data_IF_727431708112
#
_entry.id   IF_727431708112
#
_cell.length_a   1.000
_cell.length_b   1.000
_cell.length_c   1.000
_cell.angle_alpha   90.00
_cell.angle_beta   90.00
_cell.angle_gamma   90.00
#
_symmetry.space_group_name_H-M   'P 1'
#
loop_
_entity.id
_entity.type
_entity.pdbx_description
1 polymer ?
#
# COMPACT_ATOMS: atom_id res chain seq x y z
N UNK A 1 -24.02 12.77 60.56
CA UNK A 1 -23.41 12.84 60.02
C UNK A 1 -21.96 12.17 60.05
N UNK A 2 -21.24 11.69 58.72
CA UNK A 2 -19.91 11.21 58.82
C UNK A 2 -19.85 10.77 57.58
N UNK A 3 -19.26 11.80 56.91
CA UNK A 3 -18.76 11.21 55.70
C UNK A 3 -17.08 10.38 55.27
N UNK A 4 -17.46 9.72 55.00
CA UNK A 4 -16.45 8.41 54.56
C UNK A 4 -15.49 9.23 53.35
N UNK A 5 -14.40 9.77 53.57
CA UNK A 5 -14.11 10.15 51.61
C UNK A 5 -13.45 9.18 51.80
N UNK A 6 -13.36 8.20 50.43
CA UNK A 6 -11.98 7.33 49.80
C UNK A 6 -10.99 7.97 49.49
N UNK A 7 -9.72 7.68 50.33
CA UNK A 7 -8.58 8.81 49.39
C UNK A 7 -8.19 7.61 48.11
N UNK A 8 -8.05 8.75 47.28
CA UNK A 8 -7.57 8.30 45.73
C UNK A 8 -5.68 7.76 46.30
N UNK A 9 -4.85 7.26 46.17
CA UNK A 9 -3.62 7.24 45.73
C UNK A 9 -3.20 8.11 44.55
N UNK A 10 -1.86 8.95 44.76
CA UNK A 10 -1.76 9.36 43.05
C UNK A 10 -1.18 9.20 42.29
N UNK A 11 -1.39 8.77 41.19
CA UNK A 11 -0.55 8.44 40.10
C UNK A 11 0.98 8.85 40.15
N UNK A 12 1.62 7.44 39.95
CA UNK A 12 2.80 7.65 40.21
C UNK A 12 2.93 7.82 38.37
N UNK A 13 3.53 9.33 38.34
CA UNK A 13 4.07 10.01 37.17
C UNK A 13 5.62 9.58 36.76
N UNK A 14 5.32 8.26 36.22
CA UNK A 14 6.64 7.46 35.61
C UNK A 14 6.56 7.22 34.18
N UNK A 15 6.20 8.66 33.01
CA UNK A 15 6.58 9.09 31.89
C UNK A 15 7.77 9.19 31.76
N UNK A 16 8.66 9.26 32.22
CA UNK A 16 9.80 9.33 31.02
C UNK A 16 9.83 9.68 29.69
N UNK A 17 9.65 11.33 29.13
CA UNK A 17 9.62 11.44 27.58
C UNK A 17 10.83 10.56 27.54
N UNK A 18 10.90 9.77 26.44
CA UNK A 18 11.42 9.17 25.72
C UNK A 18 11.70 10.27 24.88
N UNK A 19 12.89 11.04 24.45
CA UNK A 19 13.55 11.92 23.85
C UNK A 19 14.01 11.10 22.85
N UNK A 20 12.94 11.52 21.42
CA UNK A 20 13.20 11.15 20.07
C UNK A 20 15.13 11.16 19.83
N UNK A 21 15.44 9.99 19.67
CA UNK A 21 16.52 9.88 19.42
C UNK A 21 16.94 10.20 17.85
N UNK A 22 17.21 11.40 17.83
CA UNK A 22 17.66 12.05 15.99
C UNK A 22 18.68 10.73 15.42
N UNK A 23 18.43 9.62 14.87
CA UNK A 23 19.82 8.98 13.84
C UNK A 23 20.34 9.53 13.49
N UNK A 24 21.85 8.80 13.96
CA UNK A 24 23.21 9.51 13.53
C UNK A 24 23.48 9.01 11.94
N UNK A 25 22.79 8.23 11.48
CA UNK A 25 22.85 7.16 10.36
C UNK A 25 21.69 8.82 9.35
N UNK A 26 22.61 8.90 7.76
CA UNK A 26 22.48 9.72 6.99
C UNK A 26 21.35 9.45 6.11
N UNK A 27 21.20 7.65 6.36
CA UNK A 27 20.11 7.30 5.35
C UNK A 27 18.78 7.31 6.15
N UNK A 28 18.75 6.84 7.90
CA UNK A 28 17.65 7.29 7.77
C UNK A 28 16.97 8.53 8.39
N UNK A 29 17.67 9.61 8.62
CA UNK A 29 17.60 10.64 8.54
C UNK A 29 16.95 11.52 7.48
N UNK A 30 17.38 10.96 5.70
CA UNK A 30 17.09 11.34 5.00
C UNK A 30 15.71 10.94 4.20
N UNK A 31 15.40 8.95 4.93
CA UNK A 31 14.56 8.47 4.57
C UNK A 31 12.89 9.47 5.66
N UNK A 32 13.47 9.51 6.99
CA UNK A 32 12.55 10.58 7.58
C UNK A 32 11.91 11.88 7.09
N UNK A 33 12.88 12.62 7.07
CA UNK A 33 12.41 13.90 6.47
C UNK A 33 12.21 13.74 5.15
N UNK A 34 12.17 13.35 4.52
CA UNK A 34 11.97 13.64 2.74
C UNK A 34 10.60 12.63 2.81
N UNK A 35 10.19 11.28 3.48
CA UNK A 35 9.02 10.71 2.98
C UNK A 35 7.85 10.64 4.32
N UNK A 36 8.36 11.40 5.29
CA UNK A 36 7.06 11.83 6.17
C UNK A 36 5.92 11.99 5.48
N UNK A 37 5.76 12.70 4.73
CA UNK A 37 4.60 13.39 3.86
C UNK A 37 3.78 12.13 3.04
N UNK A 38 4.63 11.57 2.58
CA UNK A 38 4.35 10.29 1.54
C UNK A 38 3.70 8.74 2.43
N UNK A 39 4.27 8.34 3.57
CA UNK A 39 3.94 7.42 4.72
C UNK A 39 2.45 7.71 5.09
N UNK A 40 2.26 9.28 5.65
CA UNK A 40 1.49 9.36 6.11
C UNK A 40 0.00 9.67 5.14
N UNK A 41 0.30 10.24 3.91
CA UNK A 41 -0.63 10.78 2.67
C UNK A 41 -1.27 9.25 1.94
N UNK A 42 -0.22 8.18 2.39
CA UNK A 42 -0.67 6.56 2.00
C UNK A 42 -1.49 6.01 3.35
N UNK A 43 -1.79 6.43 4.54
CA UNK A 43 -2.55 6.00 5.25
C UNK A 43 -1.49 5.17 7.06
N UNK A 44 -0.13 5.56 6.57
CA UNK A 44 0.69 5.43 7.38
C UNK A 44 0.16 6.36 8.77
N UNK A 45 -0.04 5.74 10.24
CA UNK A 45 -1.04 6.53 11.41
C UNK A 45 0.43 7.40 11.66
N UNK A 46 0.37 8.51 12.01
CA UNK A 46 1.98 9.01 12.29
C UNK A 46 2.21 8.83 14.00
N UNK A 47 1.73 8.27 14.54
CA UNK A 47 2.03 7.99 15.75
C UNK A 47 2.83 6.53 15.61
N UNK A 48 2.59 5.70 14.91
CA UNK A 48 3.21 4.34 14.26
C UNK A 48 4.52 5.47 13.30
N UNK A 49 4.35 5.91 12.77
CA UNK A 49 5.51 6.86 11.87
C UNK A 49 6.83 7.11 13.02
N UNK A 50 6.38 8.34 13.98
CA UNK A 50 7.25 8.90 15.08
C UNK A 50 7.90 7.51 15.94
N UNK A 51 7.10 6.71 16.42
CA UNK A 51 7.16 5.28 17.38
C UNK A 51 8.51 5.00 16.64
N UNK A 52 8.56 4.61 15.56
CA UNK A 52 9.08 3.53 14.78
C UNK A 52 10.29 3.97 14.26
N UNK A 53 10.54 5.45 13.43
CA UNK A 53 11.32 5.84 13.13
C UNK A 53 12.19 6.55 14.34
N UNK A 54 11.67 6.65 14.87
CA UNK A 54 12.61 7.83 16.42
C UNK A 54 13.34 6.62 17.18
N UNK A 55 12.99 5.26 16.63
CA UNK A 55 13.99 4.43 17.79
C UNK A 55 15.00 3.69 16.51
N UNK A 56 14.96 3.98 15.14
CA UNK A 56 16.07 3.71 14.27
C UNK A 56 17.30 4.17 14.22
N UNK A 57 18.30 3.30 14.82
CA UNK A 57 19.50 4.07 14.49
C UNK A 57 20.45 3.28 13.28
N UNK A 58 20.54 2.57 12.93
CA UNK A 58 20.86 2.26 11.58
C UNK A 58 19.92 1.80 10.75
N UNK A 59 20.44 2.38 9.30
CA UNK A 59 19.38 2.05 8.05
C UNK A 59 19.25 -0.03 7.71
N UNK A 60 20.15 -0.16 8.38
CA UNK A 60 19.77 -2.02 8.37
C UNK A 60 18.76 -2.33 9.57
N UNK A 61 18.20 -1.78 10.25
CA UNK A 61 17.25 -1.75 11.46
C UNK A 61 16.12 -1.34 11.03
N UNK A 62 16.35 -1.22 9.83
CA UNK A 62 14.69 -0.33 8.89
C UNK A 62 14.16 -1.26 8.65
N UNK A 63 14.82 -2.27 8.26
CA UNK A 63 12.99 -3.14 7.83
C UNK A 63 12.67 -4.22 9.04
N UNK A 64 13.35 -4.38 10.18
CA UNK A 64 13.13 -4.88 11.48
C UNK A 64 12.23 -4.36 12.30
N UNK A 65 12.35 -2.93 12.45
CA UNK A 65 11.71 -1.84 12.64
C UNK A 65 10.52 -1.90 12.25
N UNK A 66 10.19 -1.52 11.14
CA UNK A 66 8.73 -1.55 10.41
C UNK A 66 7.87 -2.65 10.50
N UNK A 67 9.02 -3.87 10.28
CA UNK A 67 7.97 -5.28 10.33
C UNK A 67 7.59 -5.59 11.67
N UNK A 68 8.04 -4.99 12.88
CA UNK A 68 7.64 -5.81 14.24
C UNK A 68 6.48 -4.64 14.49
N UNK A 69 6.50 -3.88 13.90
CA UNK A 69 4.97 -2.63 13.71
C UNK A 69 3.64 -3.38 13.22
N UNK A 70 4.00 -3.69 11.73
CA UNK A 70 3.49 -4.57 11.26
C UNK A 70 2.70 -5.85 11.76
N UNK A 71 3.58 -6.70 12.69
CA UNK A 71 3.05 -7.60 13.36
C UNK A 71 2.37 -6.99 14.89
N UNK A 72 2.23 -6.04 15.45
CA UNK A 72 1.47 -5.63 16.73
C UNK A 72 0.35 -5.37 15.59
N UNK A 73 0.34 -4.70 14.47
CA UNK A 73 -1.28 -4.63 13.70
C UNK A 73 -1.81 -5.72 13.34
N UNK A 74 -0.83 -7.18 12.82
CA UNK A 74 -1.42 -8.19 12.64
C UNK A 74 -1.89 -9.03 13.75
N UNK A 75 -1.54 -8.88 15.05
CA UNK A 75 -2.25 -9.60 16.47
C UNK A 75 -3.54 -8.85 16.80
N UNK A 76 -3.62 -7.34 16.54
CA UNK A 76 -4.85 -6.45 16.98
C UNK A 76 -5.31 -6.81 16.02
N UNK A 77 -5.34 -6.86 14.12
CA UNK A 77 -6.20 -7.86 13.07
C UNK A 77 -6.69 -9.25 14.09
N UNK A 78 -5.86 -10.05 14.47
CA UNK A 78 -6.37 -11.17 14.97
C UNK A 78 -7.13 -11.19 16.09
N UNK A 79 -7.14 -10.44 16.98
CA UNK A 79 -7.99 -9.92 18.03
C UNK A 79 -9.43 -9.53 17.64
N UNK A 80 -9.43 -8.65 16.68
CA UNK A 80 -10.59 -7.83 16.62
C UNK A 80 -11.50 -8.96 15.76
N UNK A 81 -10.81 -10.15 14.76
CA UNK A 81 -11.27 -11.10 14.51
C UNK A 81 -12.34 -11.96 15.63
N UNK A 82 -11.28 -12.41 16.39
CA UNK A 82 -11.91 -13.42 17.76
C UNK A 82 -13.03 -11.98 18.54
N UNK A 83 -13.44 -11.09 17.90
CA UNK A 83 -14.24 -10.30 18.95
C UNK A 83 -15.24 -9.87 17.80
N UNK A 84 -15.44 -10.69 16.85
CA UNK A 84 -16.37 -10.10 15.78
C UNK A 84 -16.23 -8.48 15.30
N UNK A 85 -15.48 -8.20 15.46
CA UNK A 85 -14.91 -6.36 14.88
C UNK A 85 -14.62 -6.73 13.16
N UNK A 86 -14.84 -7.11 12.32
CA UNK A 86 -14.08 -7.55 10.92
C UNK A 86 -14.14 -6.09 10.32
N UNK A 87 -14.61 -5.11 10.15
CA UNK A 87 -14.20 -3.58 9.89
C UNK A 87 -13.18 -3.45 10.68
N UNK A 88 -12.29 -3.82 11.91
CA UNK A 88 -11.21 -2.85 12.46
C UNK A 88 -10.27 -4.15 12.12
N UNK A 89 -10.78 -5.66 11.97
CA UNK A 89 -9.48 -6.26 11.46
C UNK A 89 -9.32 -5.81 10.38
N UNK A 90 -9.83 -5.89 9.26
CA UNK A 90 -9.59 -4.66 8.26
C UNK A 90 -8.78 -3.52 8.08
N UNK A 91 -9.21 -2.83 8.65
CA UNK A 91 -7.96 -1.54 9.22
C UNK A 91 -6.60 -2.17 9.75
N UNK A 92 -6.32 -2.90 10.54
CA UNK A 92 -5.36 -3.67 11.36
C UNK A 92 -4.51 -4.47 10.22
N UNK A 93 -5.38 -5.16 9.04
CA UNK A 93 -4.37 -5.86 8.22
C UNK A 93 -4.04 -5.06 7.27
N UNK A 94 -4.65 -3.65 6.67
CA UNK A 94 -4.13 -2.93 6.03
C UNK A 94 -3.15 -1.82 6.53
N UNK A 95 -2.83 -1.77 7.71
CA UNK A 95 -1.48 -0.83 8.42
C UNK A 95 -0.51 -1.96 8.45
N UNK A 96 -0.65 -3.29 8.94
CA UNK A 96 0.11 -4.36 9.01
C UNK A 96 0.73 -4.17 7.18
N UNK A 97 -0.12 -4.27 5.71
CA UNK A 97 0.30 -4.30 4.73
C UNK A 97 1.31 -3.11 4.32
N UNK A 98 0.94 -2.01 4.56
CA UNK A 98 2.07 -0.35 4.61
C UNK A 98 3.23 -0.76 5.33
N UNK A 99 3.02 -1.19 6.27
CA UNK A 99 4.38 -1.35 7.39
C UNK A 99 5.04 -1.92 6.70
N UNK A 100 4.68 -2.94 5.95
CA UNK A 100 5.68 -4.42 5.39
C UNK A 100 5.78 -2.99 3.92
N UNK A 101 5.14 -2.69 3.42
CA UNK A 101 5.47 -2.07 2.26
C UNK A 101 6.64 -0.82 2.49
N UNK A 102 6.43 0.07 3.54
CA UNK A 102 7.36 0.54 3.72
C UNK A 102 8.70 0.73 4.73
N UNK A 103 8.29 -0.60 5.41
CA UNK A 103 9.52 -1.22 5.91
C UNK A 103 10.56 -1.65 4.65
N UNK A 104 9.74 -2.56 3.58
CA UNK A 104 11.11 -2.93 2.72
C UNK A 104 11.55 -1.94 1.33
N UNK A 105 10.34 -0.99 1.32
CA UNK A 105 10.97 0.23 -0.20
C UNK A 105 12.17 0.53 0.28
N UNK A 106 12.48 0.59 -0.73
CA UNK A 106 14.41 1.11 -1.18
C UNK A 106 15.48 0.34 0.06
N UNK A 107 15.14 -0.49 0.65
CA UNK A 107 15.64 -1.43 1.38
C UNK A 107 16.12 -2.21 0.82
N UNK A 108 17.41 -2.76 0.08
CA UNK A 108 17.72 -3.41 -0.95
C UNK A 108 18.93 -4.05 -0.32
N UNK A 109 18.92 -4.29 0.71
CA UNK A 109 20.31 -4.90 1.70
C UNK A 109 20.57 -6.79 1.24
N UNK A 110 19.41 -7.42 1.53
CA UNK A 110 19.08 -8.48 1.87
C UNK A 110 17.84 -8.51 0.41
N UNK A 111 17.86 -9.63 -0.70
CA UNK A 111 17.12 -9.06 -1.36
C UNK A 111 16.03 -10.42 -0.82
N UNK A 112 16.34 -11.74 -0.19
CA UNK A 112 15.53 -12.57 0.22
C UNK A 112 14.51 -12.08 1.30
N UNK A 113 15.10 -11.13 2.41
CA UNK A 113 14.33 -10.63 3.44
C UNK A 113 13.06 -9.42 2.61
N UNK A 114 13.38 -8.85 1.79
CA UNK A 114 12.60 -8.15 0.95
C UNK A 114 11.58 -8.50 0.35
N UNK A 115 11.51 -9.80 -1.05
CA UNK A 115 10.85 -10.69 -1.08
C UNK A 115 9.94 -11.42 0.10
N UNK A 116 10.54 -11.70 1.17
CA UNK A 116 9.48 -11.85 2.16
C UNK A 116 8.73 -10.85 2.45
N UNK A 117 8.93 -9.80 2.88
CA UNK A 117 8.43 -8.60 3.35
C UNK A 117 7.18 -8.24 2.18
N UNK A 118 7.41 -8.35 1.22
CA UNK A 118 6.65 -8.38 -0.20
C UNK A 118 5.39 -9.24 -0.02
N UNK A 119 5.65 -10.96 0.24
CA UNK A 119 4.72 -11.30 0.46
C UNK A 119 4.03 -11.39 1.58
N UNK A 120 4.54 -10.65 2.04
CA UNK A 120 3.37 -10.71 3.42
C UNK A 120 2.97 -9.29 3.93
N UNK A 121 3.44 -8.38 3.12
CA UNK A 121 2.30 -6.92 2.83
C UNK A 121 0.95 -7.44 1.67
N UNK A 122 1.39 -8.59 0.69
CA UNK A 122 0.20 -8.33 -0.04
C UNK A 122 -0.60 -9.75 0.67
N UNK A 123 0.08 -10.28 0.76
CA UNK A 123 -1.08 -11.53 2.35
C UNK A 123 -2.21 -10.33 3.22
N UNK A 124 -1.17 -9.63 3.58
CA UNK A 124 -1.98 -8.76 4.57
C UNK A 124 -3.04 -7.80 3.99
N UNK A 125 -2.58 -7.37 2.58
CA UNK A 125 -3.67 -6.10 1.67
C UNK A 125 -4.74 -7.45 1.45
N UNK A 126 -4.64 -8.54 0.95
CA UNK A 126 -5.50 -9.36 0.99
C UNK A 126 -6.88 -9.46 2.16
N UNK A 127 -5.95 -9.85 3.20
CA UNK A 127 -6.98 -9.85 4.33
C UNK A 127 -7.54 -8.61 4.63
N UNK A 128 -7.05 -7.72 4.05
CA UNK A 128 -7.52 -5.76 4.41
C UNK A 128 -8.99 -5.88 3.70
N UNK A 129 -8.91 -6.47 2.33
CA UNK A 129 -9.79 -6.48 1.40
C UNK A 129 -11.17 -7.70 1.86
N UNK A 130 -10.62 -8.51 2.29
CA UNK A 130 -11.79 -9.51 2.72
C UNK A 130 -12.80 -9.05 3.91
N UNK A 131 -12.42 -8.18 4.28
CA UNK A 131 -13.48 -7.35 5.50
C UNK A 131 -13.39 -5.44 5.30
N UNK A 132 -12.84 -4.98 4.17
CA UNK A 132 -12.94 -4.26 3.82
C UNK A 132 -13.47 -3.39 2.61
N UNK A 133 -12.69 -4.30 1.83
CA UNK A 133 -13.84 -4.26 0.14
C UNK A 133 -13.59 -5.88 -0.19
N UNK A 134 -15.10 -6.57 -0.03
CA UNK A 134 -15.34 -7.96 -0.22
C UNK A 134 -15.00 -8.21 -1.63
N UNK A 135 -15.65 -7.30 -2.57
CA UNK A 135 -15.61 -7.20 -3.84
C UNK A 135 -14.38 -7.08 -4.90
N UNK A 136 -13.54 -6.59 -3.58
CA UNK A 136 -11.69 -6.44 -4.49
C UNK A 136 -11.93 -7.96 -5.19
N UNK A 137 -10.93 -7.64 -6.17
CA UNK A 137 -10.07 -8.82 -7.13
C UNK A 137 -8.84 -8.85 -7.35
N UNK A 138 -8.37 -9.81 -7.49
CA UNK A 138 -6.97 -10.17 -7.62
C UNK A 138 -7.27 -10.51 -9.37
N UNK A 139 -6.51 -9.59 -10.16
CA UNK A 139 -6.78 -9.69 -11.87
C UNK A 139 -4.70 -10.00 -12.05
N UNK A 140 -4.72 -11.22 -13.07
CA UNK A 140 -3.72 -11.67 -13.50
C UNK A 140 -3.67 -11.37 -14.75
N UNK A 141 -2.94 -11.21 -14.96
CA UNK A 141 -2.19 -10.80 -17.05
C UNK A 141 -0.95 -11.84 -17.04
N UNK A 142 -0.75 -12.09 -18.69
CA UNK A 142 0.63 -12.44 -18.85
C UNK A 142 1.53 -11.81 -19.96
N UNK A 143 2.72 -11.62 -19.48
CA UNK A 143 3.58 -10.58 -20.33
C UNK A 143 4.64 -11.74 -20.15
N UNK A 144 5.41 -12.07 -21.62
CA UNK A 144 6.17 -12.57 -21.43
C UNK A 144 6.63 -13.98 -20.96
N UNK A 145 5.37 -14.17 -21.07
CA UNK A 145 4.76 -16.01 -20.40
C UNK A 145 5.08 -15.41 -18.88
N UNK A 146 5.18 -14.45 -18.36
CA UNK A 146 5.41 -14.44 -16.86
C UNK A 146 3.99 -13.51 -16.17
N UNK A 147 3.78 -13.77 -15.10
CA UNK A 147 2.72 -13.23 -14.71
C UNK A 147 2.88 -11.55 -14.02
N UNK A 148 1.65 -10.98 -14.29
CA UNK A 148 1.78 -9.28 -13.73
C UNK A 148 0.42 -9.74 -13.04
N UNK A 149 0.56 -9.67 -11.64
CA UNK A 149 -0.38 -8.75 -10.81
C UNK A 149 -1.05 -7.71 -10.43
N UNK A 150 -2.17 -7.51 -10.68
CA UNK A 150 -3.49 -6.43 -10.19
C UNK A 150 -4.53 -6.24 -9.17
N UNK A 151 -4.84 -5.24 -8.65
CA UNK A 151 -6.16 -5.73 -7.89
C UNK A 151 -7.62 -4.38 -8.65
N UNK A 152 -8.22 -5.24 -8.52
CA UNK A 152 -9.58 -4.19 -9.35
C UNK A 152 -10.18 -4.15 -7.92
N UNK A 153 -10.87 -3.02 -7.53
CA UNK A 153 -11.53 -2.85 -6.49
C UNK A 153 -13.11 -1.97 -7.73
N UNK A 154 -14.08 -2.19 -7.00
CA UNK A 154 -15.39 -1.66 -8.09
C UNK A 154 -16.33 -0.21 -6.73
N UNK A 155 -16.60 0.56 -6.90
CA UNK A 155 -18.09 0.95 -6.31
C UNK A 155 -18.65 0.28 -6.01
N UNK A 156 -19.46 0.41 -5.20
CA UNK A 156 -20.74 -0.13 -4.37
C UNK A 156 -21.55 -0.23 -5.17
N UNK A 157 -22.63 -0.65 -5.34
CA UNK A 157 -23.97 -0.19 -6.18
C UNK A 157 -23.66 0.50 -7.84
N UNK A 158 -22.17 0.71 -8.05
CA UNK A 158 -22.67 0.95 -9.24
C UNK A 158 -22.61 0.35 -10.42
N UNK A 159 -23.48 0.15 -11.68
CA UNK A 159 -23.43 -0.78 -12.76
C UNK A 159 -22.34 -1.18 -13.89
N UNK A 160 -21.90 -0.24 -14.67
CA UNK A 160 -20.97 -0.30 -14.88
C UNK A 160 -19.85 0.85 -14.86
N UNK A 161 -19.02 0.97 -13.43
CA UNK A 161 -18.29 1.78 -13.95
C UNK A 161 -16.94 2.30 -14.35
N UNK A 162 -16.64 3.87 -15.16
CA UNK A 162 -15.38 3.60 -15.67
C UNK A 162 -14.32 2.90 -14.96
N UNK A 163 -13.25 3.04 -15.67
CA UNK A 163 -11.86 2.18 -15.01
C UNK A 163 -10.74 3.37 -14.85
N UNK A 164 -10.03 3.19 -13.63
CA UNK A 164 -8.76 4.07 -13.55
C UNK A 164 -7.30 3.33 -12.85
N UNK A 165 -6.53 2.95 -14.23
CA UNK A 165 -5.51 2.14 -13.75
C UNK A 165 -4.71 3.01 -13.13
N UNK A 166 -4.17 2.39 -12.20
CA UNK A 166 -3.13 2.66 -11.19
C UNK A 166 -2.02 2.38 -11.42
N UNK A 167 -0.72 3.00 -11.46
CA UNK A 167 0.88 2.88 -12.33
C UNK A 167 1.38 3.28 -11.11
N UNK A 168 2.14 2.25 -10.16
CA UNK A 168 3.46 2.71 -9.04
C UNK A 168 4.90 3.09 -9.97
N UNK A 169 5.59 3.83 -9.17
CA UNK A 169 6.46 4.27 -9.16
C UNK A 169 7.83 3.21 -9.16
N UNK A 170 9.09 3.85 -8.79
CA UNK A 170 10.41 3.04 -8.98
C UNK A 170 10.12 1.69 -7.77
N UNK A 171 9.56 2.79 -6.25
CA UNK A 171 9.82 2.09 -4.93
C UNK A 171 8.22 1.64 -4.56
N UNK A 172 7.27 1.92 -5.19
CA UNK A 172 5.87 1.67 -4.49
C UNK A 172 5.15 0.19 -5.30
N UNK A 173 4.32 -0.24 -4.63
CA UNK A 173 3.73 -1.00 -5.95
C UNK A 173 2.30 -1.42 -5.63
N UNK A 174 1.25 -2.15 -5.72
CA UNK A 174 0.15 -1.80 -5.79
C UNK A 174 -0.19 -2.02 -4.19
N UNK A 175 0.16 -2.42 -3.43
CA UNK A 175 -0.14 -2.61 -2.15
C UNK A 175 -0.11 -1.10 -1.43
N UNK A 176 0.37 -0.03 -1.76
CA UNK A 176 0.49 1.12 -1.39
C UNK A 176 -0.83 1.85 -1.21
N UNK A 177 -1.31 1.33 -2.38
CA UNK A 177 -2.95 2.08 -3.18
C UNK A 177 -4.32 2.44 -2.73
N UNK A 178 -4.78 1.79 -1.48
CA UNK A 178 -5.77 1.44 -1.07
C UNK A 178 -6.33 2.50 -0.56
N UNK A 179 -5.70 3.55 -0.26
CA UNK A 179 -6.13 4.95 0.45
C UNK A 179 -6.32 5.75 -0.96
N UNK A 180 -5.66 5.83 -1.67
CA UNK A 180 -5.23 6.50 -3.11
C UNK A 180 -6.45 6.25 -3.88
N UNK A 181 -7.19 4.84 -4.26
CA UNK A 181 -7.68 3.97 -4.77
C UNK A 181 -9.24 4.83 -4.07
N UNK A 182 -9.78 4.63 -2.77
CA UNK A 182 -10.30 5.22 -2.27
C UNK A 182 -10.96 6.69 -2.69
N UNK A 183 -10.03 7.69 -3.26
CA UNK A 183 -10.22 8.73 -4.45
C UNK A 183 -11.22 8.53 -5.31
N UNK A 184 -11.26 7.47 -6.10
CA UNK A 184 -12.01 6.92 -7.79
C UNK A 184 -12.89 6.41 -6.85
N UNK A 185 -13.18 5.36 -5.79
CA UNK A 185 -14.50 4.76 -5.69
C UNK A 185 -15.39 5.68 -5.02
N UNK A 186 -15.19 6.41 -4.33
CA UNK A 186 -16.32 7.53 -4.02
C UNK A 186 -16.72 8.61 -4.67
N UNK A 187 -16.02 8.22 -6.25
CA UNK A 187 -16.40 9.02 -7.06
C UNK A 187 -17.01 8.27 -8.37
N UNK A 188 -17.70 7.00 -7.58
CA UNK A 188 -18.02 5.81 -8.78
C UNK A 188 -16.92 5.62 -9.86
N UNK A 189 -15.81 5.60 -9.77
CA UNK A 189 -14.58 5.08 -10.83
C UNK A 189 -14.45 3.67 -10.15
N UNK A 190 -13.90 2.71 -10.82
CA UNK A 190 -13.17 1.23 -10.54
C UNK A 190 -11.87 1.53 -10.39
N UNK A 191 -11.26 0.81 -10.33
CA UNK A 191 -9.56 0.88 -9.67
C UNK A 191 -8.75 -0.44 -9.92
N UNK A 192 -7.82 0.00 -10.92
CA UNK A 192 -6.66 -1.49 -11.12
C UNK A 192 -5.43 -0.95 -10.82
N UNK A 193 -5.14 -1.24 -9.57
CA UNK A 193 -3.71 -1.17 -9.45
C UNK A 193 -2.97 -2.68 -9.80
N UNK A 194 -1.60 -2.02 -10.25
CA UNK A 194 -0.48 -3.34 -11.08
C UNK A 194 0.58 -3.13 -10.44
N UNK A 195 1.39 -4.18 -11.03
CA UNK A 195 2.48 -4.50 -10.55
C UNK A 195 3.02 -4.43 -11.55
N UNK A 196 4.30 -3.81 -12.76
CA UNK A 196 4.34 -3.70 -13.69
C UNK A 196 5.55 -4.48 -14.11
N UNK A 197 6.36 -4.62 -14.76
CA UNK A 197 8.00 -4.96 -15.16
C UNK A 197 8.85 -4.24 -14.37
N UNK A 198 9.46 -4.93 -12.91
CA UNK A 198 10.20 -4.69 -11.81
C UNK A 198 9.47 -3.71 -11.12
N UNK A 199 8.21 -4.12 -10.80
CA UNK A 199 7.68 -3.36 -9.50
C UNK A 199 6.93 -4.53 -8.85
N UNK A 200 6.92 -4.37 -7.10
CA UNK A 200 6.30 -5.51 -6.66
C UNK A 200 5.81 -7.02 -6.49
N UNK A 201 5.46 -7.74 -7.07
CA UNK A 201 5.80 -9.37 -7.16
C UNK A 201 5.87 -9.82 -8.38
N UNK A 202 5.54 -8.97 -9.44
CA UNK A 202 5.62 -9.25 -10.98
C UNK A 202 7.36 -8.73 -11.21
N UNK A 203 8.03 -7.76 -10.34
CA UNK A 203 9.88 -7.82 -10.34
C UNK A 203 10.26 -9.04 -10.12
N UNK A 204 9.67 -9.76 -9.51
CA UNK A 204 10.70 -11.25 -9.24
C UNK A 204 10.55 -11.88 -10.45
N UNK A 205 10.02 -11.53 -11.57
CA UNK A 205 10.16 -12.53 -12.93
C UNK A 205 10.42 -11.43 -14.26
N UNK A 206 9.86 -10.24 -13.94
CA UNK A 206 10.15 -9.21 -14.93
C UNK A 206 11.12 -8.07 -14.45
N UNK A 207 11.87 -7.89 -15.42
CA UNK A 207 12.89 -6.84 -14.74
C UNK A 207 12.41 -5.45 -15.62
N UNK A 208 12.72 -4.63 -14.99
CA UNK A 208 12.30 -3.14 -15.72
C UNK A 208 12.66 -2.77 -17.13
N UNK A 209 11.46 -2.85 -18.15
CA UNK A 209 11.38 -1.72 -19.45
C UNK A 209 10.99 -0.82 -19.79
N UNK A 210 11.71 -0.27 -21.17
CA UNK A 210 11.47 0.81 -21.28
C UNK A 210 10.36 1.55 -22.25
N UNK A 211 9.41 0.11 -22.43
CA UNK A 211 8.19 -0.19 -23.26
C UNK A 211 7.24 -0.51 -21.94
N UNK A 212 6.79 0.20 -21.09
CA UNK A 212 6.23 -0.41 -20.23
C UNK A 212 4.55 -0.32 -20.48
N UNK A 213 4.07 0.08 -21.62
CA UNK A 213 3.17 0.27 -22.17
C UNK A 213 2.48 -1.20 -22.88
N UNK A 214 3.44 -1.95 -22.69
CA UNK A 214 3.62 -3.59 -23.16
C UNK A 214 2.35 -4.01 -21.60
N UNK A 215 2.89 -3.61 -20.59
CA UNK A 215 2.32 -4.30 -19.64
C UNK A 215 1.10 -3.73 -18.83
N UNK A 216 0.81 -2.22 -19.75
CA UNK A 216 -0.41 -1.39 -19.38
C UNK A 216 -1.44 -2.17 -20.56
N UNK A 217 -1.23 -2.87 -21.55
CA UNK A 217 -1.99 -3.82 -22.49
C UNK A 217 -2.33 -4.84 -21.79
N UNK A 218 -1.34 -5.70 -21.95
CA UNK A 218 -1.70 -6.98 -21.06
C UNK A 218 -2.66 -7.07 -20.21
N UNK A 219 -2.44 -5.97 -18.74
CA UNK A 219 -3.76 -5.99 -17.82
C UNK A 219 -5.08 -5.43 -18.03
N UNK A 220 -5.00 -4.38 -19.17
CA UNK A 220 -6.09 -4.33 -19.59
C UNK A 220 -6.58 -5.47 -20.77
N UNK A 221 -6.17 -6.39 -21.28
CA UNK A 221 -6.83 -7.50 -22.14
C UNK A 221 -6.87 -8.50 -20.96
N UNK A 222 -6.53 -8.38 -20.10
CA UNK A 222 -6.76 -9.30 -18.73
C UNK A 222 -8.37 -9.32 -18.24
N UNK A 223 -9.13 -8.05 -18.21
CA UNK A 223 -9.65 -7.25 -17.96
C UNK A 223 -10.99 -7.08 -19.24
N UNK A 224 -10.40 -7.28 -20.43
CA UNK A 224 -11.44 -6.88 -21.90
C UNK A 224 -12.67 -7.23 -22.02
N UNK A 225 -12.92 -8.78 -21.59
CA UNK A 225 -14.47 -8.94 -21.34
C UNK A 225 -15.53 -8.60 -20.83
N UNK A 226 -15.12 -8.35 -19.41
CA UNK A 226 -15.45 -7.55 -18.56
C UNK A 226 -17.12 -7.10 -18.77
N UNK A 227 -18.23 -7.01 -18.55
CA UNK A 227 -19.77 -6.60 -18.96
C UNK A 227 -19.82 -5.79 -17.46
N UNK A 228 -19.12 -5.91 -16.07
CA UNK A 228 -19.24 -5.32 -14.83
C UNK A 228 -18.29 -3.60 -14.92
N UNK A 229 -17.81 -3.54 -16.05
CA UNK A 229 -17.08 -2.46 -16.18
C UNK A 229 -17.32 -1.63 -17.48
N UNK A 230 -17.11 -0.39 -17.04
CA UNK A 230 -17.28 0.39 -18.68
C UNK A 230 -15.82 0.82 -19.24
N UNK A 231 -15.72 -0.14 -20.07
CA UNK A 231 -13.71 0.02 -20.50
C UNK A 231 -13.84 0.82 -22.12
N UNK A 232 -14.79 1.83 -22.16
CA UNK A 232 -14.77 2.73 -23.07
C UNK A 232 -14.14 4.14 -22.42
N UNK A 233 -14.50 3.78 -21.37
CA UNK A 233 -13.79 4.99 -20.09
C UNK A 233 -13.09 4.85 -19.19
N UNK A 234 -11.53 4.32 -19.67
CA UNK A 234 -10.57 3.93 -18.77
C UNK A 234 -9.51 5.03 -18.94
N UNK A 235 -8.97 5.48 -17.47
CA UNK A 235 -8.25 6.58 -17.28
C UNK A 235 -6.69 6.14 -17.08
N UNK A 236 -5.95 6.47 -16.69
CA UNK A 236 -4.38 6.18 -15.74
C UNK A 236 -3.94 7.46 -15.05
N UNK A 237 -3.50 6.86 -13.85
CA UNK A 237 -2.74 7.53 -13.03
C UNK A 237 -1.18 7.09 -12.57
N UNK A 238 -0.29 7.81 -12.61
CA UNK A 238 0.97 7.25 -12.42
C UNK A 238 1.67 7.74 -11.06
N UNK A 239 2.46 7.58 -10.34
CA UNK A 239 2.81 7.90 -9.90
C UNK A 239 4.18 7.74 -9.69
N UNK A 240 5.25 9.32 -9.60
CA UNK A 240 6.34 9.01 -9.58
C UNK A 240 6.81 8.89 -10.83
N UNK A 241 7.76 7.25 -10.87
CA UNK A 241 8.39 7.15 -12.50
C UNK A 241 6.79 6.51 -13.26
N UNK A 242 5.83 6.26 -11.70
CA UNK A 242 4.48 5.82 -13.05
C UNK A 242 4.30 6.84 -13.55
N UNK A 243 4.46 8.07 -13.21
CA UNK A 243 4.17 10.10 -14.08
C UNK A 243 4.93 9.81 -15.47
N UNK A 244 5.90 8.91 -15.55
CA UNK A 244 6.96 8.93 -16.78
C UNK A 244 5.42 7.72 -17.40
N UNK A 245 5.46 6.76 -17.07
CA UNK A 245 5.17 5.28 -17.60
C UNK A 245 3.59 5.59 -17.86
N UNK A 246 2.99 6.40 -16.89
CA UNK A 246 1.31 6.60 -17.68
C UNK A 246 1.13 7.64 -18.92
N UNK A 247 2.19 8.54 -19.39
CA UNK A 247 2.04 9.17 -20.46
C UNK A 247 2.52 8.61 -21.80
N UNK A 248 3.55 7.84 -21.28
CA UNK A 248 3.87 6.89 -22.11
C UNK A 248 3.02 5.61 -22.46
N UNK A 249 2.23 5.50 -21.90
CA UNK A 249 1.14 3.92 -21.75
C UNK A 249 0.27 4.69 -22.87
N UNK A 250 -0.44 5.75 -22.96
CA UNK A 250 -1.45 6.90 -23.26
C UNK A 250 -1.33 7.06 -24.79
N UNK A 251 0.20 7.09 -25.21
CA UNK A 251 0.80 7.32 -26.37
C UNK A 251 0.64 5.72 -27.35
N UNK A 252 0.30 5.24 -27.00
CA UNK A 252 0.59 3.37 -27.23
C UNK A 252 -0.59 2.85 -27.15
N UNK A 253 -1.06 2.78 -26.20
CA UNK A 253 -2.51 2.08 -25.70
C UNK A 253 -3.52 3.05 -25.88
N UNK A 254 -4.38 2.80 -27.07
CA UNK A 254 -5.80 3.77 -27.37
C UNK A 254 -6.72 3.45 -26.61
N UNK A 255 -6.75 2.47 -25.52
CA UNK A 255 -7.88 2.38 -24.60
C UNK A 255 -7.98 3.46 -23.84
N UNK A 256 -6.71 4.12 -23.17
CA UNK A 256 -6.45 5.27 -22.24
C UNK A 256 -6.99 6.52 -22.88
N UNK A 257 -8.25 6.53 -22.29
CA UNK A 257 -9.08 7.96 -22.41
C UNK A 257 -8.16 9.36 -21.74
N UNK A 258 -7.87 9.01 -20.59
CA UNK A 258 -7.85 10.25 -19.75
C UNK A 258 -5.97 9.50 -18.93
N UNK A 259 -5.41 10.55 -18.78
CA UNK A 259 -4.15 10.74 -17.81
C UNK A 259 -3.52 11.70 -17.24
N UNK A 260 -3.37 11.35 -15.80
CA UNK A 260 -2.27 12.02 -15.33
C UNK A 260 -1.60 11.40 -14.52
N UNK A 261 0.00 12.18 -14.51
CA UNK A 261 1.00 12.27 -13.77
C UNK A 261 1.25 13.29 -12.33
N UNK A 262 1.80 12.16 -11.49
CA UNK A 262 1.93 12.70 -9.82
C UNK A 262 3.51 12.74 -9.70
#
# INVERSE_FOLDING_TARGET
MSSDRVAVPPLRSGLERATAVVSTDPRVRAATDHWAPRFIAMGVDYNDFVRTTGRIERWEDWLDAWSAVADEHLELARAAIGAGRGRTAGEAYLHAALCLHFGKFVWTLDAARHRAATERSIAALYRAHEYLDPSAERVEAVLDGRVLAANLRRPAGSGRPPLVLLIPGLDSTKEEFFHHENAFLVRGMATLSMDGPGQGESGFALAIRPDYEVAVGAVLDAVAGRDDLDLERVGAVGVSLGGYYAPRAAAFEPRLRAVAGI
#
